data_IF_733593087858
#
_entry.id   IF_733593087858
#
_cell.length_a   1.000
_cell.length_b   1.000
_cell.length_c   1.000
_cell.angle_alpha   90.00
_cell.angle_beta   90.00
_cell.angle_gamma   90.00
#
_symmetry.space_group_name_H-M   'P 1'
#
loop_
_entity.id
_entity.type
_entity.pdbx_description
1 polymer ?
#
# COMPACT_ATOMS: atom_id res chain seq x y z
N UNK A 1 14.45 12.14 -26.61
CA UNK A 1 12.97 12.09 -25.76
C UNK A 1 12.93 11.04 -25.95
N UNK A 2 12.81 9.74 -25.61
CA UNK A 2 12.09 8.52 -25.89
C UNK A 2 10.72 8.68 -26.16
N UNK A 3 10.08 8.48 -27.04
CA UNK A 3 8.79 7.93 -27.26
C UNK A 3 8.34 7.08 -26.75
N UNK A 4 7.14 7.23 -25.73
CA UNK A 4 6.83 5.45 -25.11
C UNK A 4 5.29 5.61 -25.44
N UNK A 5 4.76 3.93 -26.42
CA UNK A 5 3.43 3.72 -26.42
C UNK A 5 2.84 3.73 -25.04
N UNK A 6 1.58 3.84 -25.09
CA UNK A 6 0.59 3.84 -23.60
C UNK A 6 0.27 2.61 -23.23
N UNK A 7 1.00 1.24 -23.80
CA UNK A 7 1.73 0.00 -22.98
C UNK A 7 2.84 0.10 -22.57
N UNK A 8 4.00 0.93 -22.99
CA UNK A 8 5.07 1.27 -22.19
C UNK A 8 5.08 1.95 -20.92
N UNK A 9 4.20 2.46 -20.68
CA UNK A 9 3.91 3.65 -19.15
C UNK A 9 3.72 2.49 -18.00
N UNK A 10 4.08 2.80 -17.46
CA UNK A 10 3.73 2.42 -15.85
C UNK A 10 2.06 2.77 -15.85
N UNK A 11 1.85 1.10 -15.51
CA UNK A 11 0.25 0.90 -14.72
C UNK A 11 -0.39 1.66 -14.08
N UNK A 12 -1.56 2.02 -13.75
CA UNK A 12 -1.76 2.55 -12.64
C UNK A 12 -1.76 2.19 -11.39
N UNK A 13 -2.15 1.07 -11.14
CA UNK A 13 -1.72 0.28 -9.88
C UNK A 13 -0.58 0.29 -9.51
N UNK A 14 0.73 0.13 -10.57
CA UNK A 14 2.27 0.25 -10.63
C UNK A 14 2.65 1.78 -9.86
N UNK A 15 1.87 2.44 -9.91
CA UNK A 15 2.28 3.48 -9.63
C UNK A 15 1.57 4.24 -8.50
N UNK A 16 0.93 3.54 -8.02
CA UNK A 16 -0.31 3.33 -6.68
C UNK A 16 0.73 2.45 -5.98
N UNK A 17 0.99 1.48 -6.30
CA UNK A 17 1.79 0.64 -5.64
C UNK A 17 3.54 1.19 -5.29
N UNK A 18 3.87 1.84 -5.75
CA UNK A 18 5.22 2.61 -5.64
C UNK A 18 4.89 3.56 -4.75
N UNK A 19 4.00 4.95 -5.22
CA UNK A 19 3.84 5.61 -3.75
C UNK A 19 3.39 4.91 -2.57
N UNK A 20 2.61 3.79 -2.45
CA UNK A 20 2.45 3.54 -1.09
C UNK A 20 3.48 2.44 -0.52
N UNK A 21 4.49 2.39 -1.16
CA UNK A 21 5.93 1.19 -0.87
C UNK A 21 5.74 -0.34 -1.55
N UNK A 22 4.71 -0.63 -1.70
CA UNK A 22 3.73 -2.05 -2.13
C UNK A 22 4.71 -2.29 -2.97
N UNK A 23 5.60 -2.16 -3.70
CA UNK A 23 6.58 -2.95 -4.72
C UNK A 23 7.72 -3.89 -4.34
N UNK A 24 8.14 -4.97 -5.03
CA UNK A 24 8.97 -5.57 -4.37
C UNK A 24 10.10 -4.72 -4.79
N UNK A 25 11.40 -5.36 -4.28
CA UNK A 25 12.72 -4.54 -4.91
C UNK A 25 12.84 -4.09 -6.34
N UNK A 26 12.68 -5.29 -7.00
CA UNK A 26 13.51 -5.28 -8.09
C UNK A 26 12.19 -4.54 -9.09
N UNK A 27 10.76 -4.47 -8.85
CA UNK A 27 10.03 -4.07 -9.15
C UNK A 27 9.72 -1.75 -9.20
N UNK A 28 10.30 -2.12 -7.98
CA UNK A 28 11.17 -0.55 -7.44
C UNK A 28 12.29 0.14 -8.53
N UNK A 29 13.03 -0.63 -8.38
CA UNK A 29 14.53 -0.49 -9.47
C UNK A 29 13.80 -0.34 -10.86
N UNK A 30 12.80 -0.87 -11.27
CA UNK A 30 12.53 -0.74 -12.49
C UNK A 30 11.72 0.30 -13.02
N UNK A 31 10.72 1.12 -12.02
CA UNK A 31 9.94 1.68 -11.76
C UNK A 31 10.71 3.19 -11.84
N UNK A 32 11.59 3.05 -10.97
CA UNK A 32 12.52 4.11 -10.98
C UNK A 32 13.47 4.42 -12.41
N UNK A 33 14.32 3.27 -12.62
CA UNK A 33 15.03 3.37 -14.02
C UNK A 33 13.43 4.18 -15.22
N UNK A 34 12.57 4.23 -15.56
CA UNK A 34 11.49 4.05 -16.29
C UNK A 34 11.16 5.66 -15.79
N UNK A 35 11.24 6.37 -14.43
CA UNK A 35 10.73 7.38 -13.95
C UNK A 35 12.12 8.23 -14.30
N UNK A 36 12.98 8.37 -14.51
CA UNK A 36 13.80 8.99 -15.26
C UNK A 36 14.53 8.84 -16.61
N UNK A 37 13.49 8.25 -17.78
CA UNK A 37 13.23 8.45 -19.21
C UNK A 37 12.16 9.05 -19.40
N UNK A 38 11.12 8.59 -18.88
CA UNK A 38 9.72 8.91 -18.96
C UNK A 38 9.13 10.35 -18.29
N UNK A 39 8.73 11.43 -18.95
CA UNK A 39 8.17 12.36 -18.36
C UNK A 39 6.76 12.65 -17.89
N UNK A 40 6.06 12.05 -18.74
CA UNK A 40 4.47 11.51 -18.22
C UNK A 40 4.27 11.08 -17.03
N UNK A 41 4.83 9.42 -16.83
CA UNK A 41 5.00 8.74 -15.73
C UNK A 41 5.79 9.86 -14.71
N UNK A 42 6.51 10.35 -15.04
CA UNK A 42 6.75 11.71 -13.41
C UNK A 42 5.64 12.22 -13.29
N UNK A 43 4.62 13.28 -13.93
CA UNK A 43 4.01 13.68 -14.14
C UNK A 43 2.71 13.26 -12.97
N UNK A 44 2.40 11.80 -13.71
CA UNK A 44 1.22 10.73 -12.79
C UNK A 44 1.73 10.65 -11.63
N UNK A 45 2.84 10.17 -11.54
CA UNK A 45 3.12 9.72 -9.96
C UNK A 45 3.69 10.89 -9.32
N UNK A 46 3.45 12.30 -9.71
CA UNK A 46 3.61 13.43 -8.67
C UNK A 46 2.06 14.14 -8.30
N UNK A 47 0.99 13.73 -9.56
CA UNK A 47 -0.37 13.51 -9.18
C UNK A 47 -0.78 13.22 -8.05
N UNK A 48 -0.82 11.58 -8.72
CA UNK A 48 -1.12 10.55 -7.35
C UNK A 48 -0.59 10.97 -6.47
N UNK A 49 1.09 11.35 -5.63
CA UNK A 49 1.49 11.47 -4.92
C UNK A 49 1.11 12.61 -3.87
N UNK A 50 1.04 14.27 -4.79
CA UNK A 50 -0.23 14.69 -4.26
C UNK A 50 -1.55 14.50 -3.80
N UNK A 51 -2.14 14.00 -4.80
CA UNK A 51 -3.81 13.18 -4.05
C UNK A 51 -3.42 12.33 -3.12
N UNK A 52 -2.79 11.90 -3.05
CA UNK A 52 -2.54 10.77 -1.27
C UNK A 52 -1.92 11.69 0.12
N UNK A 53 -0.81 12.55 -0.39
CA UNK A 53 -0.78 13.16 0.75
C UNK A 53 -1.86 14.04 1.24
N UNK A 54 -2.65 14.74 -0.24
CA UNK A 54 -4.32 15.29 0.85
C UNK A 54 -5.01 14.68 1.23
N UNK A 55 -5.31 13.63 1.13
CA UNK A 55 -5.65 12.48 1.52
C UNK A 55 -5.33 11.76 3.14
N UNK A 56 -4.02 11.81 2.98
CA UNK A 56 -3.17 12.01 4.78
C UNK A 56 -3.00 13.00 5.62
N UNK A 57 -3.40 14.68 4.84
CA UNK A 57 -3.45 15.84 5.60
C UNK A 57 -4.39 15.57 6.19
N UNK A 58 -5.67 15.64 5.39
CA UNK A 58 -7.05 15.32 6.38
C UNK A 58 -7.24 14.06 7.09
N UNK A 59 -6.42 12.90 7.00
CA UNK A 59 -6.58 12.12 8.32
C UNK A 59 -5.61 12.53 9.56
N UNK A 60 -5.25 13.60 9.37
CA UNK A 60 -4.28 14.30 10.60
C UNK A 60 -4.54 14.86 11.34
N UNK A 61 -5.64 16.10 10.48
CA UNK A 61 -6.45 17.51 11.00
C UNK A 61 -7.74 16.87 12.21
N UNK A 62 -8.11 15.68 12.09
CA UNK A 62 -8.53 15.25 13.84
C UNK A 62 -10.05 15.03 13.04
N UNK A 63 -10.81 15.53 11.42
CA UNK A 63 -11.76 15.47 10.54
C UNK A 63 -12.05 13.99 10.37
N UNK A 64 -11.00 12.62 10.52
CA UNK A 64 -11.23 11.31 10.40
C UNK A 64 -10.83 10.62 11.44
N UNK A 65 -11.55 10.17 12.71
CA UNK A 65 -11.38 9.67 13.89
C UNK A 65 -12.24 8.69 13.65
N UNK A 66 -11.36 8.08 14.14
CA UNK A 66 -12.33 6.22 14.47
C UNK A 66 -13.12 6.63 15.60
N UNK A 67 -13.75 5.79 15.55
CA UNK A 67 -15.06 6.10 16.65
C UNK A 67 -14.07 5.52 17.88
N UNK A 68 -14.76 6.06 19.29
CA UNK A 68 -14.14 6.55 20.67
C UNK A 68 -14.34 4.69 20.76
N UNK A 69 -15.63 4.28 21.08
CA UNK A 69 -15.66 2.74 21.01
C UNK A 69 -14.33 2.04 20.52
N UNK A 70 -14.26 2.51 19.21
CA UNK A 70 -13.42 1.21 18.61
C UNK A 70 -11.86 1.06 18.73
N UNK A 71 -11.16 2.48 19.24
CA UNK A 71 -10.31 2.43 19.82
C UNK A 71 -10.58 2.34 21.29
N UNK A 72 -11.21 2.35 22.07
CA UNK A 72 -11.09 1.62 23.43
C UNK A 72 -11.41 -0.22 23.15
N UNK A 73 -11.50 -0.69 22.10
CA UNK A 73 -11.79 -2.00 22.37
C UNK A 73 -10.19 -2.59 21.34
N UNK A 74 -10.02 -1.49 20.19
CA UNK A 74 -8.41 -2.17 19.66
C UNK A 74 -7.25 -1.85 21.18
N UNK A 75 -7.35 -0.53 21.88
CA UNK A 75 -6.59 -0.62 23.26
C UNK A 75 -6.67 -1.70 24.23
N UNK A 76 -7.65 -2.71 24.30
CA UNK A 76 -7.74 -3.74 25.26
C UNK A 76 -6.82 -5.01 24.35
N UNK A 77 -6.94 -5.59 23.14
CA UNK A 77 -6.45 -5.72 22.02
C UNK A 77 -5.01 -5.80 22.18
N UNK A 78 -4.25 -6.32 23.60
CA UNK A 78 -2.99 -6.43 23.54
C UNK A 78 -2.51 -7.20 23.01
N UNK A 79 -1.16 -7.31 22.10
CA UNK A 79 -0.13 -7.88 21.61
C UNK A 79 -0.25 -9.44 22.44
N UNK A 80 -0.86 -10.20 22.38
CA UNK A 80 -0.73 -11.81 22.52
C UNK A 80 0.52 -12.29 21.43
N UNK A 81 1.36 -12.53 21.97
CA UNK A 81 2.47 -12.39 20.83
C UNK A 81 2.28 -14.17 20.86
N UNK A 82 1.45 -14.59 19.97
CA UNK A 82 1.19 -15.59 19.44
C UNK A 82 1.86 -16.89 19.28
N UNK A 83 2.78 -17.13 20.22
CA UNK A 83 3.78 -18.39 20.27
C UNK A 83 3.62 -18.74 18.64
N UNK A 84 5.01 -19.20 17.76
CA UNK A 84 4.56 -19.11 16.11
C UNK A 84 4.60 -20.88 15.75
N UNK A 85 4.05 -21.80 17.00
CA UNK A 85 3.86 -22.65 16.99
C UNK A 85 2.05 -23.26 17.29
N UNK A 86 1.48 -22.36 17.52
CA UNK A 86 0.02 -22.39 17.73
C UNK A 86 -0.55 -21.40 16.26
N UNK A 87 0.39 -20.62 15.37
CA UNK A 87 -0.04 -20.14 14.51
C UNK A 87 -0.72 -21.28 13.32
N UNK A 88 0.78 -22.21 13.11
CA UNK A 88 0.31 -23.27 11.87
C UNK A 88 -0.28 -23.87 12.08
N UNK A 89 -1.43 -24.48 13.50
CA UNK A 89 -2.20 -25.31 14.28
C UNK A 89 -3.20 -24.25 13.61
N UNK A 90 -3.69 -23.32 14.32
CA UNK A 90 -4.96 -22.70 13.81
C UNK A 90 -4.87 -21.63 12.41
N UNK A 91 -4.43 -21.64 11.66
CA UNK A 91 -4.46 -21.60 10.20
C UNK A 91 -4.94 -22.99 9.28
N UNK A 92 -4.15 -24.08 10.00
CA UNK A 92 -4.43 -25.62 9.67
C UNK A 92 -5.74 -25.83 10.32
N UNK A 93 -6.42 -25.69 10.89
CA UNK A 93 -7.83 -25.84 11.42
C UNK A 93 -8.64 -25.21 10.77
N UNK A 94 -8.21 -23.95 10.55
CA UNK A 94 -9.82 -23.16 9.71
C UNK A 94 -9.54 -22.96 8.06
N UNK A 95 -8.87 -23.35 7.47
CA UNK A 95 -8.57 -24.36 5.85
C UNK A 95 -9.00 -26.00 6.25
N UNK A 96 -9.41 -26.58 6.93
CA UNK A 96 -9.96 -27.73 6.96
C UNK A 96 -11.36 -27.86 7.14
N UNK A 97 -12.12 -26.40 7.35
CA UNK A 97 -13.30 -26.12 7.12
C UNK A 97 -13.84 -25.79 6.19
N UNK A 98 -13.05 -25.59 4.82
CA UNK A 98 -13.52 -25.12 3.74
C UNK A 98 -14.26 -26.56 2.57
N UNK A 99 -14.88 -27.84 3.15
CA UNK A 99 -15.11 -28.56 1.99
C UNK A 99 -17.12 -28.50 2.06
#
# INVERSE_FOLDING_TARGET
MRQFDSIDHLSYEAVAALIDGELSPSATQRAHSHLAECSDCREETQRQQAAAAAVRLHNGDGCLRAPRSLVEKLALMTDGEIPAEETHSLWSKLRGGLK
#
